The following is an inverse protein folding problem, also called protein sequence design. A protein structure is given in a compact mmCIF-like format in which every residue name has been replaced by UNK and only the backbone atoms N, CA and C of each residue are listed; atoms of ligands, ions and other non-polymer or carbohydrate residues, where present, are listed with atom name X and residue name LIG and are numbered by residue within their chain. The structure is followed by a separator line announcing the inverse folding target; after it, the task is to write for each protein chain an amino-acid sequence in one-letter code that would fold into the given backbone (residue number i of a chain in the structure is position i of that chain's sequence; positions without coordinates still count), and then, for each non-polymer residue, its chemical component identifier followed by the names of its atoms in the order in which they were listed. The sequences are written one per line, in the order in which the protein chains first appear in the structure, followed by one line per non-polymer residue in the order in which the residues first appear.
data_IF_882474003170
#
_entry.id   IF_882474003170
#
_cell.length_a   1.000
_cell.length_b   1.000
_cell.length_c   1.000
_cell.angle_alpha   90.00
_cell.angle_beta   90.00
_cell.angle_gamma   90.00
#
_symmetry.space_group_name_H-M   'P 1'
#
loop_
_entity.id
_entity.type
_entity.pdbx_description
1 polymer ?
#
# COMPACT_ATOMS: atom_id res chain seq x y z
N UNK A 1 24.22 0.48 2.00
CA UNK A 1 22.29 0.66 2.13
C UNK A 1 22.04 0.03 2.86
N UNK A 2 21.26 0.17 3.97
CA UNK A 2 20.52 -0.02 4.77
C UNK A 2 19.74 -1.66 4.75
N UNK A 3 19.49 -2.24 5.66
CA UNK A 3 18.71 -3.62 4.77
C UNK A 3 17.13 -3.22 4.90
N UNK A 4 16.65 -2.30 6.02
CA UNK A 4 15.64 -2.15 6.18
C UNK A 4 15.18 -1.38 5.51
N UNK A 5 15.86 -0.54 4.90
CA UNK A 5 15.54 0.07 3.52
C UNK A 5 14.96 -0.75 2.20
N UNK A 6 15.95 -1.43 2.04
CA UNK A 6 15.86 -2.33 0.75
C UNK A 6 14.65 -3.27 1.08
N UNK A 7 14.47 -3.90 2.24
CA UNK A 7 13.08 -4.44 2.28
C UNK A 7 11.89 -3.45 1.76
N UNK A 8 11.33 -2.80 2.74
CA UNK A 8 10.58 -1.45 2.45
C UNK A 8 10.39 -1.51 1.09
N UNK A 9 11.53 -0.79 0.18
CA UNK A 9 11.37 -0.53 -1.02
C UNK A 9 11.20 -1.66 -2.00
N UNK A 10 11.01 -2.84 -1.78
CA UNK A 10 10.64 -4.37 -2.57
C UNK A 10 9.48 -5.07 -2.10
N UNK A 11 9.18 -4.37 -1.06
CA UNK A 11 7.33 -4.80 -0.30
C UNK A 11 6.43 -4.55 -1.90
N UNK A 12 5.52 -5.25 -1.54
CA UNK A 12 4.08 -5.18 -2.62
C UNK A 12 3.25 -5.43 -2.24
N UNK A 13 2.33 -4.27 -2.23
CA UNK A 13 1.11 -3.92 -1.84
C UNK A 13 -0.14 -4.31 -3.31
N UNK A 14 -0.88 -5.41 -2.54
CA UNK A 14 -2.72 -5.43 -3.28
C UNK A 14 -3.71 -5.37 -2.41
N UNK A 15 -4.54 -4.33 -3.48
CA UNK A 15 -5.91 -4.39 -2.19
C UNK A 15 -7.24 -4.87 -3.38
N UNK A 16 -8.05 -5.70 -2.50
CA UNK A 16 -9.08 -6.67 -3.39
C UNK A 16 -10.26 -6.37 -2.39
N UNK A 17 -11.28 -5.38 -3.22
CA UNK A 17 -12.28 -5.42 -2.37
C UNK A 17 -13.29 -5.87 -3.36
N UNK A 18 -14.39 -6.63 -1.99
CA UNK A 18 -15.85 -7.38 -2.61
C UNK A 18 -16.46 -6.33 -3.79
N UNK A 19 -16.79 -5.74 -3.47
CA UNK A 19 -17.75 -4.61 -4.11
C UNK A 19 -17.26 -3.60 -5.09
N UNK A 20 -17.37 -3.67 -6.34
CA UNK A 20 -17.40 -2.86 -7.59
C UNK A 20 -17.17 -1.08 -7.58
N UNK A 21 -17.56 -0.94 -6.59
CA UNK A 21 -18.66 0.20 -6.52
C UNK A 21 -17.10 1.10 -5.21
N UNK A 22 -16.59 0.23 -4.42
CA UNK A 22 -15.41 0.55 -3.70
C UNK A 22 -13.96 0.61 -4.62
N UNK A 23 -13.49 1.84 -4.90
CA UNK A 23 -12.18 2.12 -5.37
C UNK A 23 -11.26 1.89 -4.84
N UNK A 24 -10.65 1.41 -4.36
CA UNK A 24 -8.99 1.90 -3.31
C UNK A 24 -7.44 1.59 -4.31
N UNK A 25 -6.66 2.40 -4.08
CA UNK A 25 -6.04 2.19 -4.85
C UNK A 25 -4.71 2.71 -3.50
N UNK A 26 -3.25 1.69 -3.81
CA UNK A 26 -2.21 1.94 -3.06
C UNK A 26 -1.14 3.00 -3.78
N UNK A 27 -0.90 3.95 -2.88
CA UNK A 27 -0.07 4.69 -3.32
C UNK A 27 1.35 4.99 -3.04
N UNK A 28 2.28 4.52 -2.79
CA UNK A 28 3.60 4.24 -3.19
C UNK A 28 4.49 5.20 -2.39
N UNK A 29 4.65 5.62 -1.06
CA UNK A 29 5.57 6.87 -0.37
C UNK A 29 6.65 6.42 -0.39
N UNK A 30 7.46 4.99 -1.20
CA UNK A 30 9.16 4.89 -0.93
C UNK A 30 9.44 4.19 -2.52
N UNK A 31 9.88 5.15 -3.06
CA UNK A 31 10.13 5.21 -4.56
C UNK A 31 11.66 5.29 -4.77
N UNK A 32 12.21 4.69 -5.22
CA UNK A 32 13.99 4.66 -5.34
C UNK A 32 15.02 4.68 -4.58
N UNK A 33 16.12 5.57 -4.50
CA UNK A 33 16.95 5.61 -3.59
C UNK A 33 17.03 6.61 -2.49
N UNK A 34 15.78 7.49 -2.38
CA UNK A 34 15.83 8.32 -1.44
C UNK A 34 15.29 7.55 0.05
N UNK A 35 16.42 7.57 0.63
CA UNK A 35 15.91 7.54 2.45
C UNK A 35 14.96 8.06 3.00
N UNK A 36 14.89 9.49 2.61
CA UNK A 36 14.36 10.50 3.56
C UNK A 36 12.74 10.48 2.90
N UNK A 37 12.23 9.66 2.35
CA UNK A 37 10.62 9.44 1.74
C UNK A 37 10.35 7.92 2.94
N UNK A 38 11.37 7.10 2.75
CA UNK A 38 11.03 5.88 3.59
C UNK A 38 11.04 5.98 5.41
N UNK A 39 10.69 7.07 5.82
CA UNK A 39 10.66 7.72 7.24
C UNK A 39 9.56 6.92 8.00
N UNK A 40 9.87 6.27 9.08
CA UNK A 40 9.35 5.94 10.24
C UNK A 40 8.43 4.45 9.70
N UNK A 41 8.94 3.46 8.49
CA UNK A 41 8.49 2.69 7.89
C UNK A 41 7.23 2.24 7.56
N UNK A 42 6.96 3.84 6.99
CA UNK A 42 6.05 3.79 6.27
C UNK A 42 6.28 3.45 4.47
N UNK A 43 5.23 2.39 4.05
CA UNK A 43 5.24 1.72 2.54
C UNK A 43 4.27 3.18 1.56
N UNK A 44 3.78 3.24 2.34
CA UNK A 44 2.86 4.25 1.09
C UNK A 44 1.30 4.74 2.18
N UNK A 45 0.20 5.05 1.36
CA UNK A 45 -0.99 5.13 1.87
C UNK A 45 -1.79 4.24 1.26
N UNK A 46 -3.24 4.27 1.55
CA UNK A 46 -4.21 3.99 1.02
C UNK A 46 -5.11 4.89 0.34
N UNK A 47 -5.64 4.90 -0.68
CA UNK A 47 -6.59 6.15 -1.16
C UNK A 47 -7.85 5.90 -1.82
N UNK A 48 -8.84 6.59 -2.13
CA UNK A 48 -10.23 5.55 -2.47
C UNK A 48 -11.43 6.72 -2.46
N UNK A 49 -12.31 5.93 -3.03
CA UNK A 49 -13.59 6.37 -3.45
C UNK A 49 -14.91 5.68 -2.67
N UNK A 50 -15.64 5.66 -2.10
CA UNK A 50 -16.83 4.91 -1.61
C UNK A 50 -18.20 5.48 -3.21
N UNK A 51 -18.69 4.74 -3.96
CA UNK A 51 -19.84 4.99 -4.42
C UNK A 51 -20.73 5.85 -4.10
N UNK A 52 -21.80 6.02 -4.88
CA UNK A 52 -22.91 7.08 -4.42
C UNK A 52 -23.84 6.15 -3.49
N UNK A 53 -23.70 4.83 -3.19
CA UNK A 53 -24.73 4.18 -2.69
C UNK A 53 -24.17 3.56 -1.45
N UNK A 54 -25.16 3.30 -0.53
CA UNK A 54 -24.44 2.76 0.95
C UNK A 54 -23.82 1.23 0.50
N UNK A 55 -22.79 1.21 0.53
CA UNK A 55 -21.99 0.26 0.41
C UNK A 55 -21.56 -0.32 1.73
N UNK A 56 -21.68 -2.05 1.86
CA UNK A 56 -21.03 -2.45 3.03
C UNK A 56 -19.98 -3.76 2.10
N UNK A 57 -18.67 -3.35 2.59
CA UNK A 57 -17.93 -4.31 1.66
C UNK A 57 -16.87 -3.89 2.70
N UNK A 58 -16.29 -5.15 2.55
CA UNK A 58 -15.18 -5.50 2.97
C UNK A 58 -13.45 -5.72 2.03
N UNK A 59 -12.38 -5.08 2.21
CA UNK A 59 -11.45 -4.86 0.96
C UNK A 59 -10.14 -5.84 1.95
N UNK A 60 -9.84 -6.56 1.40
CA UNK A 60 -8.67 -7.13 1.65
C UNK A 60 -7.23 -6.28 1.16
N UNK A 61 -6.46 -6.33 2.25
CA UNK A 61 -5.59 -5.45 1.62
C UNK A 61 -4.22 -6.76 2.23
N UNK A 62 -3.17 -7.32 1.23
CA UNK A 62 -2.25 -7.65 1.58
C UNK A 62 -0.89 -7.12 0.88
N UNK A 63 0.25 -7.16 2.28
CA UNK A 63 1.71 -6.10 2.10
C UNK A 63 2.40 -7.41 2.23
N UNK A 64 3.16 -7.85 0.68
CA UNK A 64 4.24 -8.72 0.85
C UNK A 64 5.28 -8.14 1.29
N UNK A 65 5.90 -8.32 2.29
CA UNK A 65 7.59 -7.86 2.70
C UNK A 65 8.64 -9.09 2.05
N UNK A 66 9.55 -9.27 1.07
CA UNK A 66 10.22 -9.94 0.89
C UNK A 66 10.99 -10.22 2.04
N UNK A 67 11.88 -11.36 2.23
CA UNK A 67 12.84 -11.16 3.16
C UNK A 67 14.25 -11.90 2.81
N UNK A 68 15.25 -11.52 3.31
CA UNK A 68 16.26 -11.89 3.00
C UNK A 68 16.98 -13.20 3.90
#
# INVERSE_FOLDING_TARGET
MNLFFSLIVNASTSIVCGDNNAHLTFNRSCSGSSSTTCKNGKIGSITGTWGRVNIDTTCAVTVLIPYE
#
